data_IF_956513108679
#
_entry.id   IF_956513108679
#
_cell.length_a   1.000
_cell.length_b   1.000
_cell.length_c   1.000
_cell.angle_alpha   90.00
_cell.angle_beta   90.00
_cell.angle_gamma   90.00
#
_symmetry.space_group_name_H-M   'P 1'
#
loop_
_entity.id
_entity.type
_entity.pdbx_description
1 polymer ?
#
# COMPACT_ATOMS: atom_id res chain seq x y z
N UNK A 1 2.13 0.36 3.83
CA UNK A 1 0.93 1.31 3.81
C UNK A 1 0.32 0.37 2.58
N UNK A 2 0.36 0.95 1.41
CA UNK A 2 -0.46 0.10 0.31
C UNK A 2 -0.80 -0.90 0.16
N UNK A 3 0.51 -1.81 0.43
CA UNK A 3 0.39 -3.44 0.68
C UNK A 3 -0.80 -3.82 1.81
N UNK A 4 -0.52 -3.29 3.13
CA UNK A 4 -0.95 -3.50 4.19
C UNK A 4 -2.69 -3.08 3.92
N UNK A 5 -2.95 -1.70 3.32
CA UNK A 5 -4.33 -1.81 3.12
C UNK A 5 -5.00 -2.72 2.13
N UNK A 6 -4.93 -3.07 1.35
CA UNK A 6 -4.80 -3.99 0.18
C UNK A 6 -4.65 -5.54 0.54
N UNK A 7 -4.42 -5.73 1.68
CA UNK A 7 -4.20 -7.48 2.30
C UNK A 7 -5.34 -6.94 3.64
N UNK A 8 -5.36 -6.15 4.53
CA UNK A 8 -6.65 -6.05 5.57
C UNK A 8 -7.34 -6.10 4.86
N UNK A 9 -8.27 -5.15 3.84
CA UNK A 9 -9.00 -5.29 2.82
C UNK A 9 -9.63 -6.46 2.19
N UNK A 10 -8.69 -7.52 1.66
CA UNK A 10 -8.70 -8.74 1.05
C UNK A 10 -10.25 -9.81 1.84
N UNK A 11 -10.89 -10.05 1.05
CA UNK A 11 -12.00 -10.56 1.12
C UNK A 11 -13.15 -11.14 0.25
N UNK A 12 -14.00 -10.78 0.31
CA UNK A 12 -15.09 -10.51 1.79
C UNK A 12 -15.03 -12.13 2.84
N UNK A 13 -15.12 -13.51 1.58
CA UNK A 13 -14.88 -14.71 2.61
C UNK A 13 -13.55 -15.19 2.90
N UNK A 14 -12.51 -14.92 1.89
CA UNK A 14 -11.37 -15.37 1.57
C UNK A 14 -9.90 -14.76 2.13
N UNK A 15 -10.26 -13.92 2.90
CA UNK A 15 -8.98 -12.78 3.03
C UNK A 15 -9.16 -12.12 4.72
N UNK A 16 -8.41 -11.45 4.72
CA UNK A 16 -7.82 -11.05 6.62
C UNK A 16 -9.54 -10.40 6.81
N UNK A 17 -10.26 -9.45 5.76
CA UNK A 17 -11.46 -8.59 5.96
C UNK A 17 -11.75 -7.64 7.02
N UNK A 18 -10.43 -7.08 7.79
CA UNK A 18 -10.36 -6.41 8.25
C UNK A 18 -10.68 -4.79 8.36
N UNK A 19 -10.63 -4.69 7.32
CA UNK A 19 -11.09 -3.01 6.63
C UNK A 19 -12.29 -2.93 5.11
N UNK A 20 -12.92 -2.39 5.53
CA UNK A 20 -13.60 -2.33 3.79
C UNK A 20 -13.19 -1.05 3.67
N UNK A 21 -12.70 -1.20 1.89
CA UNK A 21 -12.28 -0.07 1.40
C UNK A 21 -13.70 0.39 0.28
N UNK A 22 -13.60 1.70 0.20
CA UNK A 22 -14.27 2.21 -0.92
C UNK A 22 -14.48 1.41 -2.18
N UNK A 23 -15.79 1.16 -2.94
CA UNK A 23 -16.09 0.86 -3.74
C UNK A 23 -16.11 1.66 -5.10
N UNK A 24 -15.27 2.47 -5.92
CA UNK A 24 -14.96 3.33 -6.72
C UNK A 24 -15.38 2.91 -8.14
N UNK A 25 -15.18 2.04 -8.88
CA UNK A 25 -15.29 0.80 -9.78
C UNK A 25 -16.55 0.25 -9.89
N UNK A 26 -17.44 0.33 -10.10
CA UNK A 26 -18.35 -0.82 -10.18
C UNK A 26 -17.43 -2.38 -10.07
N UNK A 27 -17.62 -3.34 -9.44
CA UNK A 27 -17.51 -4.10 -9.20
C UNK A 27 -17.97 -5.13 -10.55
N UNK A 28 -17.57 -6.61 -10.76
CA UNK A 28 -18.72 -7.39 -11.93
C UNK A 28 -19.95 -7.27 -11.25
N UNK A 29 -20.82 -7.38 -11.94
CA UNK A 29 -22.21 -6.93 -11.61
C UNK A 29 -22.80 -8.92 -11.43
N UNK A 30 -22.03 -9.89 -11.44
CA UNK A 30 -22.08 -11.16 -11.07
C UNK A 30 -21.69 -11.68 -9.37
N UNK A 31 -20.56 -9.94 -8.76
CA UNK A 31 -20.07 -10.72 -7.28
C UNK A 31 -20.42 -9.66 -6.45
N UNK A 32 -21.67 -9.78 -5.68
CA UNK A 32 -21.91 -8.80 -4.81
C UNK A 32 -21.28 -8.99 -4.05
N UNK A 33 -20.75 -7.31 -3.03
CA UNK A 33 -19.33 -7.21 -2.29
C UNK A 33 -18.27 -7.38 -2.66
N UNK A 34 -17.85 -7.85 -3.73
CA UNK A 34 -16.18 -7.73 -4.43
C UNK A 34 -16.12 -6.27 -4.60
N UNK A 35 -14.96 -5.86 -3.57
CA UNK A 35 -14.67 -4.75 -3.66
C UNK A 35 -13.00 -4.86 -4.72
N UNK A 36 -12.15 -4.62 -5.37
CA UNK A 36 -10.75 -4.22 -6.00
C UNK A 36 -9.97 -3.02 -5.60
N UNK A 37 -8.99 -3.47 -5.15
CA UNK A 37 -8.38 -2.22 -4.40
C UNK A 37 -7.52 -1.69 -5.51
N UNK A 38 -8.35 -1.54 -6.20
CA UNK A 38 -7.62 -0.03 -7.62
C UNK A 38 -6.64 0.84 -7.59
N UNK A 39 -7.13 1.76 -5.73
CA UNK A 39 -6.30 2.88 -6.02
C UNK A 39 -4.69 2.57 -4.98
N UNK A 40 -4.72 0.92 -4.04
CA UNK A 40 -3.55 0.68 -3.62
C UNK A 40 -3.23 0.18 -4.70
N UNK A 41 -3.21 -0.88 -5.81
CA UNK A 41 -2.86 -1.26 -7.06
C UNK A 41 -1.76 -0.31 -7.78
N UNK A 42 -2.55 1.04 -8.05
CA UNK A 42 -2.23 2.10 -8.88
C UNK A 42 -1.23 2.62 -8.16
N UNK A 43 -0.86 3.21 -6.84
CA UNK A 43 -0.12 3.40 -5.91
C UNK A 43 1.26 2.08 -5.83
N UNK A 44 0.96 0.91 -6.21
CA UNK A 44 2.22 0.22 -6.00
C UNK A 44 2.91 0.17 -7.25
N UNK A 45 1.78 0.41 -8.52
CA UNK A 45 2.74 0.63 -9.92
C UNK A 45 3.58 1.95 -9.61
N UNK A 46 3.01 2.89 -9.08
CA UNK A 46 3.68 4.40 -9.33
C UNK A 46 4.94 4.15 -8.44
N UNK A 47 5.37 3.55 -7.52
CA UNK A 47 6.37 3.12 -6.51
C UNK A 47 7.03 2.44 -7.43
N UNK A 48 6.61 1.68 -8.09
CA UNK A 48 8.01 0.49 -9.11
C UNK A 48 8.54 1.27 -9.89
N UNK A 49 7.72 2.22 -10.79
CA UNK A 49 8.09 3.15 -11.48
C UNK A 49 9.54 4.13 -10.86
N UNK A 50 9.13 4.97 -9.76
CA UNK A 50 9.83 5.80 -9.33
C UNK A 50 11.18 5.09 -8.32
N UNK A 51 11.07 3.33 -8.55
CA UNK A 51 12.29 2.70 -8.66
C UNK A 51 13.20 2.59 -9.40
N UNK A 52 12.39 2.06 -11.10
CA UNK A 52 13.09 2.43 -12.16
C UNK A 52 14.11 3.88 -12.26
N UNK A 53 12.92 5.11 -11.65
CA UNK A 53 13.73 6.42 -11.94
C UNK A 53 15.01 6.37 -11.46
N UNK A 54 15.08 6.19 -10.21
CA UNK A 54 15.82 6.27 -9.02
C UNK A 54 17.20 5.35 -9.74
N UNK A 55 17.03 4.52 -10.18
CA UNK A 55 18.18 3.86 -11.13
C UNK A 55 18.82 4.30 -11.56
N UNK A 56 17.63 4.85 -13.20
CA UNK A 56 17.99 5.72 -13.83
C UNK A 56 18.72 7.14 -13.60
N UNK A 57 18.26 7.79 -12.62
CA UNK A 57 19.20 9.17 -12.09
C UNK A 57 20.76 8.78 -11.63
N UNK A 58 20.27 7.31 -10.83
CA UNK A 58 21.82 7.27 -10.18
C UNK A 58 23.18 6.89 -10.98
N UNK A 59 22.77 5.79 -12.31
CA UNK A 59 23.63 5.65 -13.60
C UNK A 59 23.96 6.98 -14.19
N UNK A 60 23.19 7.53 -14.34
CA UNK A 60 23.04 9.23 -15.17
C UNK A 60 24.47 10.16 -13.98
N UNK A 61 24.06 10.45 -12.22
CA UNK A 61 24.47 11.27 -11.66
C UNK A 61 26.52 10.73 -11.75
N UNK A 62 26.21 9.11 -11.72
CA UNK A 62 27.98 8.95 -11.81
C UNK A 62 28.75 8.68 -13.15
N UNK A 63 28.05 9.27 -14.45
CA UNK A 63 28.61 9.73 -15.22
C UNK A 63 29.15 10.72 -16.12
N UNK A 64 29.52 11.56 -15.05
CA UNK A 64 30.24 12.91 -15.00
C UNK A 64 31.53 12.84 -15.40
N UNK A 65 31.94 13.68 -16.38
CA UNK A 65 33.18 13.54 -16.92
C UNK A 65 33.65 15.51 -16.78
N UNK A 66 35.11 15.61 -15.90
CA UNK A 66 35.78 16.60 -15.90
C UNK A 66 35.05 17.82 -15.00
N UNK A 67 34.72 18.72 -15.71
CA UNK A 67 34.00 19.99 -15.41
C UNK A 67 32.67 20.18 -15.41
N UNK A 68 31.91 18.95 -16.00
CA UNK A 68 30.49 18.97 -16.28
C UNK A 68 29.75 17.37 -16.33
N UNK A 69 28.77 17.25 -15.65
CA UNK A 69 27.91 16.04 -16.24
C UNK A 69 26.85 16.56 -17.29
N UNK A 70 26.89 15.84 -18.51
CA UNK A 70 26.24 16.42 -19.16
C UNK A 70 25.03 15.87 -19.51
N UNK A 71 24.33 14.39 -18.73
CA UNK A 71 23.24 13.77 -18.22
C UNK A 71 21.80 14.56 -17.36
N UNK A 72 21.91 15.90 -17.54
CA UNK A 72 21.54 16.69 -16.56
C UNK A 72 19.66 16.54 -17.17
N UNK A 73 19.77 16.85 -18.49
CA UNK A 73 17.91 16.51 -18.88
C UNK A 73 17.39 15.50 -18.74
N UNK A 74 18.45 14.29 -18.58
CA UNK A 74 17.59 12.68 -18.45
C UNK A 74 17.19 12.64 -16.90
N UNK A 75 18.19 12.80 -15.90
CA UNK A 75 18.27 13.58 -14.33
C UNK A 75 16.68 14.71 -13.85
N UNK A 76 16.64 15.67 -14.65
CA UNK A 76 15.78 16.21 -14.39
C UNK A 76 14.16 15.70 -14.85
N UNK A 77 14.26 15.19 -16.00
CA UNK A 77 13.15 14.29 -16.28
C UNK A 77 12.50 13.33 -15.58
N UNK A 78 13.38 12.48 -15.27
CA UNK A 78 12.87 11.29 -13.99
C UNK A 78 12.82 12.07 -13.00
N UNK A 79 13.38 12.74 -12.18
CA UNK A 79 13.18 13.76 -11.08
C UNK A 79 11.83 13.67 -10.68
N UNK A 80 11.43 15.18 -11.91
CA UNK A 80 10.09 16.10 -11.91
C UNK A 80 9.15 14.55 -12.37
N UNK A 81 8.91 13.81 -12.92
CA UNK A 81 8.24 12.95 -13.42
C UNK A 81 7.76 12.30 -12.29
N UNK A 82 9.22 11.28 -11.38
CA UNK A 82 8.68 10.83 -10.33
C UNK A 82 7.73 11.81 -8.67
N UNK A 83 8.09 13.00 -9.02
CA UNK A 83 7.42 13.82 -8.08
C UNK A 83 6.26 14.13 -8.80
N UNK A 84 5.79 14.48 -9.78
CA UNK A 84 4.41 14.22 -10.38
C UNK A 84 3.53 13.24 -9.98
N UNK A 85 4.40 12.08 -10.65
CA UNK A 85 3.44 10.76 -10.11
C UNK A 85 2.80 10.32 -9.02
N UNK A 86 4.05 10.60 -8.32
CA UNK A 86 3.92 10.30 -6.37
C UNK A 86 3.10 11.28 -5.91
N UNK A 87 2.65 12.42 -6.48
CA UNK A 87 1.79 13.34 -5.74
C UNK A 87 0.30 13.57 -6.24
N UNK A 88 0.48 13.14 -7.58
CA UNK A 88 -1.15 13.26 -8.35
C UNK A 88 -1.75 11.31 -7.34
N UNK A 89 -0.69 10.37 -7.15
CA UNK A 89 -0.80 8.90 -6.65
C UNK A 89 -1.36 9.07 -5.23
N UNK A 90 -0.77 9.98 -4.58
CA UNK A 90 -1.28 10.48 -3.13
C UNK A 90 -2.43 10.80 -3.21
N UNK A 91 -2.63 11.80 -3.55
CA UNK A 91 -4.23 12.68 -3.74
C UNK A 91 -4.98 11.75 -4.27
N UNK A 92 -5.07 11.15 -5.21
CA UNK A 92 -6.27 10.00 -5.59
C UNK A 92 -6.41 8.97 -4.66
N UNK A 93 -5.29 8.32 -4.24
CA UNK A 93 -5.30 7.28 -2.58
C UNK A 93 -5.50 7.76 -1.64
N UNK A 94 -5.43 9.29 -1.42
CA UNK A 94 -6.07 9.56 -0.16
C UNK A 94 -7.54 9.89 -0.49
N UNK A 95 -7.91 10.63 -1.09
CA UNK A 95 -9.23 10.98 -1.52
C UNK A 95 -10.53 9.60 -2.21
N UNK A 96 -9.85 8.77 -2.75
CA UNK A 96 -10.52 7.53 -3.14
C UNK A 96 -10.36 6.34 -2.35
N UNK A 97 -9.43 5.91 -1.43
CA UNK A 97 -9.31 5.22 -0.45
C UNK A 97 -9.08 5.37 0.91
N UNK A 98 -8.05 6.45 1.13
CA UNK A 98 -8.39 6.33 2.74
C UNK A 98 -9.27 7.05 3.40
N UNK A 99 -9.78 8.67 3.15
CA UNK A 99 -10.39 9.10 3.60
C UNK A 99 -11.80 7.93 3.86
N UNK A 100 -12.33 6.77 3.08
CA UNK A 100 -13.49 6.16 3.35
C UNK A 100 -13.20 4.64 3.81
N UNK A 101 -11.89 4.22 4.20
CA UNK A 101 -11.97 3.49 5.09
C UNK A 101 -12.38 3.22 6.03
N UNK A 102 -13.51 1.83 6.18
CA UNK A 102 -14.43 1.69 7.91
C UNK A 102 -13.42 0.43 8.62
N UNK A 103 -13.48 0.61 9.92
CA UNK A 103 -13.23 -0.96 10.37
C UNK A 103 -14.15 -1.88 10.23
N UNK A 104 -13.74 -3.19 9.94
CA UNK A 104 -14.63 -4.34 10.16
C UNK A 104 -14.77 -4.95 11.78
N UNK A 105 -15.68 -3.74 12.07
CA UNK A 105 -15.51 -4.67 14.00
C UNK A 105 -15.42 -6.09 14.18
N UNK A 106 -16.33 -6.63 13.84
CA UNK A 106 -16.88 -7.50 14.22
C UNK A 106 -15.70 -8.74 13.68
N UNK A 107 -15.20 -8.79 12.71
CA UNK A 107 -14.03 -9.75 11.81
C UNK A 107 -12.87 -9.52 12.49
N UNK A 108 -12.41 -8.14 13.34
CA UNK A 108 -11.25 -7.93 14.01
C UNK A 108 -11.76 -8.64 15.31
N UNK A 109 -12.86 -8.40 15.72
CA UNK A 109 -12.98 -9.23 17.33
C UNK A 109 -12.88 -10.61 17.47
N UNK A 110 -13.21 -10.83 16.02
CA UNK A 110 -13.48 -12.64 15.88
C UNK A 110 -11.86 -12.54 15.75
N UNK A 111 -10.91 -12.44 15.23
CA UNK A 111 -9.62 -12.48 14.70
C UNK A 111 -8.84 -12.41 16.27
N UNK A 112 -8.74 -11.42 16.87
CA UNK A 112 -8.30 -11.41 18.08
C UNK A 112 -9.14 -12.49 19.16
N UNK A 113 -10.45 -13.06 19.15
CA UNK A 113 -10.61 -13.78 20.08
C UNK A 113 -10.15 -14.89 19.96
N UNK A 114 -10.20 -15.48 18.30
CA UNK A 114 -9.42 -16.83 17.89
C UNK A 114 -7.60 -16.84 18.02
N UNK A 115 -6.62 -16.16 18.55
CA UNK A 115 -5.90 -15.89 18.52
C UNK A 115 -5.09 -16.40 19.45
N UNK A 116 -4.20 -17.42 19.71
CA UNK A 116 -3.49 -18.30 20.48
C UNK A 116 -2.88 -17.66 21.13
N UNK A 117 -2.75 -16.35 20.55
CA UNK A 117 -1.14 -15.55 21.25
C UNK A 117 -1.36 -14.29 22.39
N UNK A 118 -3.20 -14.68 22.86
CA UNK A 118 -3.54 -14.37 23.64
C UNK A 118 -3.24 -14.27 24.94
N UNK A 119 -2.35 -16.23 25.15
CA UNK A 119 -1.98 -16.27 26.05
C UNK A 119 -0.83 -15.80 26.84
N UNK A 120 0.26 -15.34 26.25
CA UNK A 120 1.65 -14.21 26.56
C UNK A 120 0.41 -13.37 27.29
N UNK A 121 -0.29 -12.82 27.77
CA UNK A 121 -0.74 -12.20 28.90
C UNK A 121 -1.14 -12.68 29.55
N UNK A 122 -1.57 -13.93 29.97
CA UNK A 122 -1.59 -14.97 31.55
C UNK A 122 0.07 -15.38 31.65
N UNK A 123 1.14 -15.37 31.43
CA UNK A 123 2.70 -15.48 31.78
C UNK A 123 3.16 -14.77 32.69
N UNK A 124 2.74 -13.31 33.51
CA UNK A 124 2.80 -12.91 34.58
C UNK A 124 1.88 -13.27 35.67
N UNK A 125 0.66 -14.32 35.26
CA UNK A 125 -0.08 -14.01 36.14
C UNK A 125 -0.32 -15.88 36.69
N UNK A 126 0.05 -16.72 35.76
CA UNK A 126 0.16 -18.28 35.90
C UNK A 126 1.45 -19.18 35.92
N UNK A 127 2.43 -18.17 35.27
CA UNK A 127 3.58 -18.78 35.13
C UNK A 127 3.78 -18.93 33.18
N UNK A 128 5.10 -18.93 32.72
CA UNK A 128 5.16 -19.45 31.19
C UNK A 128 5.08 -21.08 30.96
N UNK A 129 5.01 -21.96 32.26
CA UNK A 129 4.87 -23.31 31.65
C UNK A 129 3.19 -23.80 31.95
N UNK A 130 2.50 -22.84 32.68
CA UNK A 130 0.48 -23.20 33.20
C UNK A 130 -0.16 -22.23 31.62
#
# INVERSE_FOLDING_TARGET
>A
IANDIRFLGSGPRCGLGELSLPENEPGSSIMPGKVNPTQAESMTMVCSQVMGNHVAISISGSNGHFELNVFKPIMCANTLRSARLLGDACSSFTKNCVVGIVPNIDNIKRNVNESLMLVTALNPHIGYDK
#
